data_IF_593958469453
#
_entry.id   IF_593958469453
#
_cell.length_a   1.000
_cell.length_b   1.000
_cell.length_c   1.000
_cell.angle_alpha   90.00
_cell.angle_beta   90.00
_cell.angle_gamma   90.00
#
_symmetry.space_group_name_H-M   'P 1'
#
loop_
_entity.id
_entity.type
_entity.pdbx_description
1 polymer ?
#
# COMPACT_ATOMS: atom_id res chain seq x y z
N UNK A 1 24.27 9.20 -28.08
CA UNK A 1 23.48 9.08 -26.94
C UNK A 1 22.94 7.89 -26.61
N UNK A 2 23.28 7.09 -25.63
CA UNK A 2 22.66 5.35 -24.95
C UNK A 2 21.30 6.27 -24.43
N UNK A 3 20.21 5.83 -24.64
CA UNK A 3 18.83 5.95 -23.90
C UNK A 3 19.39 5.89 -22.30
N UNK A 4 19.54 6.67 -21.50
CA UNK A 4 18.94 6.76 -20.20
C UNK A 4 18.28 5.52 -19.78
N UNK A 5 18.53 4.64 -19.02
CA UNK A 5 17.39 3.40 -18.74
C UNK A 5 16.32 3.88 -18.02
N UNK A 6 15.28 4.09 -17.83
CA UNK A 6 14.10 4.24 -17.04
C UNK A 6 14.03 3.61 -15.72
N UNK A 7 13.71 4.49 -14.46
CA UNK A 7 13.68 3.80 -13.34
C UNK A 7 12.83 2.45 -13.39
N UNK A 8 12.83 2.00 -12.32
CA UNK A 8 12.16 0.71 -12.27
C UNK A 8 11.19 0.75 -10.59
N UNK A 9 9.99 1.39 -10.45
CA UNK A 9 9.20 1.00 -9.34
C UNK A 9 8.57 -0.84 -9.09
N UNK A 10 9.32 -1.17 -8.14
CA UNK A 10 8.65 -2.10 -7.84
C UNK A 10 7.13 -2.51 -7.18
N UNK A 11 6.46 -3.17 -7.45
CA UNK A 11 5.06 -2.89 -6.79
C UNK A 11 4.20 -4.09 -6.20
N UNK A 12 4.89 -4.48 -4.82
CA UNK A 12 4.42 -5.59 -4.28
C UNK A 12 2.76 -5.14 -3.63
N UNK A 13 1.72 -5.98 -3.74
CA UNK A 13 0.69 -6.19 -3.38
C UNK A 13 -0.56 -7.09 -3.84
N UNK A 14 -1.76 -7.08 -3.61
CA UNK A 14 -2.29 -7.91 -4.46
C UNK A 14 -3.58 -7.57 -4.66
N UNK A 15 -3.78 -8.41 -6.06
CA UNK A 15 -5.55 -7.65 -6.43
C UNK A 15 -6.66 -8.54 -5.90
N UNK A 16 -7.62 -7.76 -5.78
CA UNK A 16 -8.90 -7.85 -4.81
C UNK A 16 -9.78 -7.89 -5.88
N UNK A 17 -10.87 -8.92 -6.16
CA UNK A 17 -12.18 -8.55 -7.12
C UNK A 17 -13.06 -8.22 -6.00
N UNK A 18 -13.87 -6.84 -6.09
CA UNK A 18 -14.59 -6.30 -4.69
C UNK A 18 -16.15 -6.42 -5.23
N UNK A 19 -16.88 -7.44 -4.52
CA UNK A 19 -18.42 -7.07 -4.38
C UNK A 19 -19.34 -6.61 -3.10
N UNK A 20 -19.15 -5.35 -3.83
CA UNK A 20 -20.04 -4.33 -3.12
C UNK A 20 -21.47 -4.43 -3.17
N UNK A 21 -22.12 -4.55 -2.14
CA UNK A 21 -23.08 -4.57 -1.45
C UNK A 21 -23.65 -2.81 -1.06
N UNK A 22 -24.29 -2.37 -1.83
CA UNK A 22 -25.08 -1.24 -1.12
C UNK A 22 -26.62 -1.38 -0.13
N UNK A 23 -26.55 -0.29 0.91
CA UNK A 23 -27.33 -0.31 2.00
C UNK A 23 -28.80 -1.13 1.28
N UNK A 24 -29.09 -0.39 0.29
CA UNK A 24 -30.43 -1.41 -0.60
C UNK A 24 -30.06 -2.82 -1.01
N UNK A 25 -30.88 -3.64 0.16
CA UNK A 25 -30.57 -5.19 -0.82
C UNK A 25 -31.23 -5.65 -1.85
N UNK A 26 -32.28 -4.35 -2.49
CA UNK A 26 -32.46 -5.18 -3.72
C UNK A 26 -31.87 -4.56 -5.12
N UNK A 27 -30.85 -3.57 -4.32
CA UNK A 27 -29.74 -3.23 -5.56
C UNK A 27 -28.64 -4.42 -5.95
N UNK A 28 -28.78 -4.85 -6.93
CA UNK A 28 -27.62 -5.71 -7.37
C UNK A 28 -25.99 -5.15 -7.16
N UNK A 29 -24.86 -6.62 -6.84
CA UNK A 29 -24.18 -5.53 -6.35
C UNK A 29 -22.86 -5.57 -7.09
N UNK A 30 -22.29 -4.58 -7.19
CA UNK A 30 -21.18 -4.12 -7.80
C UNK A 30 -19.84 -4.81 -7.95
N UNK A 31 -19.09 -5.07 -9.49
CA UNK A 31 -18.49 -6.24 -9.13
C UNK A 31 -17.28 -5.42 -9.66
N UNK A 32 -16.26 -5.16 -8.95
CA UNK A 32 -14.94 -4.27 -9.94
C UNK A 32 -13.85 -5.09 -9.40
N UNK A 33 -12.93 -4.17 -9.94
CA UNK A 33 -11.46 -4.42 -9.50
C UNK A 33 -11.17 -3.64 -8.37
N UNK A 34 -10.52 -4.18 -6.97
CA UNK A 34 -10.17 -3.49 -5.67
C UNK A 34 -8.68 -3.47 -5.57
N UNK A 35 -7.98 -3.14 -4.16
CA UNK A 35 -7.29 -3.51 -3.70
C UNK A 35 -5.98 -2.54 -4.59
N UNK A 36 -4.93 -3.43 -5.22
CA UNK A 36 -3.63 -2.82 -5.35
C UNK A 36 -4.03 -2.32 -6.62
N UNK A 37 -5.39 -2.07 -7.26
CA UNK A 37 -5.63 -1.61 -8.86
C UNK A 37 -5.58 0.34 -8.35
N UNK A 38 -5.93 0.54 -7.63
CA UNK A 38 -6.09 2.25 -7.13
C UNK A 38 -4.66 2.05 -6.83
N UNK A 39 -4.23 2.16 -6.51
CA UNK A 39 -2.37 2.15 -5.87
C UNK A 39 -1.78 2.33 -7.77
N UNK A 40 -1.84 1.30 -8.63
CA UNK A 40 -1.31 1.21 -9.35
C UNK A 40 -2.02 2.04 -10.68
N UNK A 41 -3.10 2.53 -10.53
CA UNK A 41 -3.98 3.48 -11.30
C UNK A 41 -3.52 5.03 -10.86
N UNK A 42 -3.26 5.34 -9.61
CA UNK A 42 -2.24 6.58 -9.01
C UNK A 42 -1.07 6.59 -9.42
N UNK A 43 -0.21 5.64 -9.27
CA UNK A 43 1.08 5.25 -9.86
C UNK A 43 1.22 5.82 -11.40
N UNK A 44 0.68 5.11 -12.09
CA UNK A 44 0.61 5.49 -13.53
C UNK A 44 0.07 6.87 -13.85
N UNK A 45 -0.92 7.77 -13.29
CA UNK A 45 -1.02 8.87 -13.30
C UNK A 45 0.21 9.88 -12.66
N UNK A 46 0.87 9.72 -11.69
CA UNK A 46 1.45 10.54 -11.11
C UNK A 46 3.00 10.31 -11.44
N UNK A 47 3.68 9.17 -11.56
CA UNK A 47 5.15 9.28 -12.49
C UNK A 47 5.11 9.65 -13.78
N UNK A 48 6.73 9.97 -13.65
CA UNK A 48 7.11 11.08 -14.77
C UNK A 48 7.45 9.63 -16.05
N UNK A 49 7.89 10.44 -17.39
CA UNK A 49 8.08 9.32 -18.51
C UNK A 49 9.32 8.50 -18.02
N UNK A 50 10.13 9.00 -16.79
CA UNK A 50 11.27 8.35 -16.56
C UNK A 50 11.44 7.23 -15.82
N UNK A 51 9.73 6.93 -15.44
CA UNK A 51 9.90 5.60 -14.37
C UNK A 51 8.97 4.66 -14.76
N UNK A 52 8.94 3.57 -14.79
CA UNK A 52 7.78 2.52 -15.54
C UNK A 52 7.73 1.50 -14.24
N UNK A 53 6.32 0.85 -13.96
CA UNK A 53 6.17 -0.17 -12.55
C UNK A 53 5.97 -1.20 -13.15
N UNK A 54 7.15 -1.98 -12.20
CA UNK A 54 7.28 -3.87 -12.21
C UNK A 54 6.48 -3.99 -10.77
N UNK A 55 5.45 -5.21 -12.05
CA UNK A 55 4.28 -5.46 -10.52
C UNK A 55 4.98 -6.39 -10.27
N UNK A 56 5.22 -6.53 -8.44
CA UNK A 56 5.79 -7.95 -8.17
C UNK A 56 4.48 -8.36 -7.24
N UNK A 57 3.48 -8.90 -8.08
CA UNK A 57 2.23 -9.44 -7.75
C UNK A 57 1.97 -10.72 -8.39
N UNK A 58 1.33 -11.58 -7.31
CA UNK A 58 0.53 -12.88 -7.73
C UNK A 58 -0.76 -12.75 -7.53
N UNK A 59 -1.49 -13.53 -8.84
CA UNK A 59 -2.87 -13.86 -9.11
C UNK A 59 -3.21 -15.19 -9.15
N UNK A 60 -4.92 -15.10 -9.02
CA UNK A 60 -5.17 -16.54 -8.75
C UNK A 60 -5.27 -16.64 -10.45
N UNK A 61 -5.17 -17.91 -10.63
CA UNK A 61 -5.21 -18.67 -12.08
C UNK A 61 -6.47 -18.07 -12.57
N UNK A 62 -7.59 -17.91 -11.55
CA UNK A 62 -9.32 -17.75 -12.28
C UNK A 62 -9.08 -16.19 -13.06
N UNK A 63 -8.49 -15.04 -12.46
CA UNK A 63 -8.81 -13.49 -12.57
C UNK A 63 -7.16 -13.28 -13.33
N UNK A 64 -6.24 -14.41 -13.43
CA UNK A 64 -5.05 -13.71 -14.09
C UNK A 64 -5.06 -13.10 -15.23
N UNK A 65 -5.79 -13.43 -16.43
CA UNK A 65 -6.17 -13.01 -17.55
C UNK A 65 -6.59 -11.49 -17.48
N UNK A 66 -7.70 -11.54 -16.53
CA UNK A 66 -7.99 -9.92 -16.65
C UNK A 66 -7.14 -8.65 -15.64
N UNK A 67 -6.29 -9.84 -14.76
CA UNK A 67 -5.37 -8.60 -14.25
C UNK A 67 -4.37 -8.24 -15.41
N UNK A 68 -3.71 -9.45 -16.16
CA UNK A 68 -2.77 -9.11 -17.25
C UNK A 68 -3.55 -7.68 -17.92
N UNK A 69 -4.85 -8.16 -18.53
CA UNK A 69 -5.51 -6.81 -19.51
C UNK A 69 -5.11 -5.72 -18.75
N UNK A 70 -5.63 -5.48 -17.24
CA UNK A 70 -5.22 -4.08 -16.64
C UNK A 70 -4.00 -3.40 -16.70
N UNK A 71 -3.05 -4.55 -16.15
CA UNK A 71 -1.42 -3.93 -16.40
C UNK A 71 -1.10 -3.48 -17.33
N UNK A 72 -1.80 -4.25 -18.94
CA UNK A 72 -1.76 -3.73 -19.85
C UNK A 72 -1.86 -2.53 -20.57
N UNK A 73 -2.80 -2.24 -19.93
CA UNK A 73 -3.50 -0.70 -19.82
C UNK A 73 -2.88 0.21 -19.33
N UNK A 74 -1.94 0.09 -18.39
CA UNK A 74 -1.28 1.13 -18.24
C UNK A 74 0.10 1.59 -18.58
N UNK A 75 -0.02 2.49 -18.89
CA UNK A 75 0.73 3.20 -19.91
C UNK A 75 2.61 3.54 -19.49
N UNK A 76 2.48 3.59 -17.84
CA UNK A 76 3.75 3.25 -17.47
C UNK A 76 4.01 1.46 -17.09
N UNK A 77 3.51 0.83 -17.26
CA UNK A 77 4.18 -0.61 -17.15
C UNK A 77 5.24 -0.92 -17.77
N UNK A 78 6.24 -1.54 -17.12
CA UNK A 78 7.37 -1.81 -18.26
C UNK A 78 7.27 -2.60 -18.80
N UNK A 79 8.33 -2.50 -19.80
CA UNK A 79 7.77 -3.76 -21.36
C UNK A 79 7.75 -5.12 -21.16
N UNK A 80 8.31 -5.34 -19.55
CA UNK A 80 8.58 -6.75 -19.63
C UNK A 80 7.76 -6.83 -17.70
N UNK A 81 6.58 -6.19 -17.81
CA UNK A 81 5.68 -6.55 -16.36
C UNK A 81 5.16 -7.74 -16.80
N UNK A 82 5.00 -8.93 -16.21
CA UNK A 82 4.47 -9.97 -15.69
C UNK A 82 3.65 -10.04 -14.39
N UNK A 83 2.95 -10.89 -14.33
CA UNK A 83 2.18 -11.33 -13.15
C UNK A 83 2.12 -12.73 -12.82
N UNK A 84 2.27 -13.04 -11.57
CA UNK A 84 2.55 -14.61 -10.91
C UNK A 84 1.63 -15.56 -11.11
N UNK A 85 1.28 -16.18 -12.09
CA UNK A 85 -0.58 -17.34 -11.96
C UNK A 85 0.11 -17.86 -10.58
N UNK A 86 -0.64 -18.17 -9.99
CA UNK A 86 -0.51 -19.12 -8.92
C UNK A 86 -1.85 -20.06 -8.65
N UNK A 87 -2.05 -21.27 -8.09
CA UNK A 87 -3.40 -22.38 -8.62
C UNK A 87 -4.59 -21.91 -7.76
N UNK A 88 -3.84 -21.03 -6.90
CA UNK A 88 -4.75 -20.82 -5.60
C UNK A 88 -6.24 -19.59 -6.40
N UNK A 89 -7.37 -19.50 -5.64
CA UNK A 89 -7.89 -18.97 -6.35
C UNK A 89 -7.60 -17.49 -6.17
N UNK A 90 -8.23 -16.70 -6.77
CA UNK A 90 -7.76 -14.91 -6.56
C UNK A 90 -8.75 -14.48 -5.01
N UNK A 91 -7.85 -13.56 -4.42
CA UNK A 91 -8.51 -12.92 -3.36
C UNK A 91 -9.87 -12.23 -4.02
N UNK A 92 -10.52 -12.01 -2.95
CA UNK A 92 -12.15 -11.35 -3.65
C UNK A 92 -12.09 -10.67 -1.78
N UNK A 93 -13.10 -9.50 -1.85
CA UNK A 93 -13.70 -9.00 -0.51
C UNK A 93 -15.22 -8.48 -0.92
N UNK A 94 -16.06 -9.09 0.03
CA UNK A 94 -17.35 -9.21 -0.08
C UNK A 94 -17.59 -7.47 0.91
N UNK A 95 -17.72 -6.51 0.53
CA UNK A 95 -18.06 -5.38 1.37
C UNK A 95 -19.62 -5.11 0.91
N UNK A 96 -19.88 -4.99 2.38
CA UNK A 96 -21.24 -4.58 2.76
C UNK A 96 -21.21 -2.95 3.94
N UNK A 97 -22.37 -1.79 3.16
CA UNK A 97 -22.37 -0.69 3.88
C UNK A 97 -23.45 -0.87 4.90
N UNK A 98 -23.07 -0.69 5.86
CA UNK A 98 -23.74 -0.61 7.41
C UNK A 98 -23.92 1.27 7.27
N UNK A 99 -23.62 2.13 6.75
CA UNK A 99 -23.50 3.46 6.77
C UNK A 99 -22.50 4.19 5.58
N UNK A 100 -22.59 5.38 5.32
CA UNK A 100 -21.94 5.78 4.54
C UNK A 100 -20.28 5.80 4.46
N UNK A 101 -19.86 5.32 5.66
CA UNK A 101 -18.56 5.15 6.43
C UNK A 101 -17.77 4.57 6.89
N UNK A 102 -18.98 3.58 7.34
CA UNK A 102 -18.81 2.22 8.30
C UNK A 102 -19.44 0.52 6.89
N UNK A 103 -18.35 -0.10 6.86
CA UNK A 103 -18.76 -1.36 5.88
C UNK A 103 -18.16 -2.67 7.03
N UNK A 104 -18.88 -3.55 6.79
CA UNK A 104 -17.98 -5.28 6.83
C UNK A 104 -17.30 -5.42 5.53
N UNK A 105 -16.18 -6.13 5.69
CA UNK A 105 -15.59 -6.70 4.79
C UNK A 105 -15.25 -8.34 5.24
N UNK A 106 -15.51 -9.21 4.35
CA UNK A 106 -14.95 -10.21 4.27
C UNK A 106 -14.46 -10.64 3.39
N UNK A 107 -12.90 -11.08 3.69
CA UNK A 107 -11.99 -11.59 2.64
C UNK A 107 -12.31 -13.71 2.11
N UNK A 108 -12.23 -13.82 0.95
CA UNK A 108 -12.01 -14.89 0.49
C UNK A 108 -10.92 -15.15 -0.59
N UNK A 109 -10.23 -16.50 -0.97
CA UNK A 109 -9.54 -16.61 -2.07
C UNK A 109 -8.51 -17.10 -1.03
N UNK A 110 -7.25 -17.36 -1.90
CA UNK A 110 -5.72 -18.18 -1.80
C UNK A 110 -4.58 -17.81 -1.91
N UNK A 111 -4.26 -16.38 -2.23
CA UNK A 111 -3.12 -16.06 -3.05
C UNK A 111 -2.42 -16.29 -2.36
N UNK A 112 -1.06 -16.71 -2.33
CA UNK A 112 -0.31 -16.76 -1.00
C UNK A 112 0.51 -15.79 -0.68
N UNK A 113 1.33 -15.65 0.32
CA UNK A 113 2.48 -14.53 0.64
C UNK A 113 3.63 -14.33 -0.16
N UNK A 114 4.08 -13.44 -0.34
CA UNK A 114 5.80 -13.69 -0.51
C UNK A 114 6.28 -14.38 0.26
N UNK A 115 7.26 -15.35 -0.30
CA UNK A 115 8.55 -15.90 0.55
C UNK A 115 9.59 -14.93 0.23
N UNK A 116 11.05 -14.86 1.16
CA UNK A 116 11.99 -14.07 0.43
C UNK A 116 12.87 -14.43 -0.62
N UNK A 117 12.89 -16.09 -0.35
CA UNK A 117 13.35 -17.13 -1.84
C UNK A 117 12.97 -16.57 -2.84
N UNK A 118 11.58 -16.17 -2.89
CA UNK A 118 10.69 -16.43 -3.98
C UNK A 118 10.53 -14.99 -4.89
N UNK A 119 10.87 -13.80 -3.66
CA UNK A 119 10.62 -12.26 -3.85
C UNK A 119 11.92 -12.09 -4.48
N UNK A 120 13.22 -12.32 -3.56
CA UNK A 120 14.71 -11.76 -3.86
C UNK A 120 15.03 -11.72 -5.19
N UNK A 121 14.76 -12.83 -6.44
CA UNK A 121 15.70 -12.58 -7.25
C UNK A 121 14.84 -11.47 -8.00
N UNK A 122 13.71 -11.15 -7.82
CA UNK A 122 12.91 -10.33 -8.53
C UNK A 122 13.46 -8.75 -8.67
N UNK A 123 14.38 -8.40 -7.51
CA UNK A 123 14.84 -7.18 -6.76
C UNK A 123 16.24 -6.51 -7.66
N UNK A 124 16.78 -7.08 -8.33
CA UNK A 124 17.70 -6.75 -8.91
C UNK A 124 18.03 -5.49 -9.94
N UNK A 125 17.04 -5.07 -10.50
CA UNK A 125 16.84 -4.11 -11.11
C UNK A 125 16.05 -2.85 -11.12
N UNK A 126 15.38 -3.05 -9.15
CA UNK A 126 14.39 -1.94 -9.21
C UNK A 126 15.50 -0.91 -8.46
N UNK A 127 14.72 0.32 -8.56
CA UNK A 127 15.59 1.72 -7.87
C UNK A 127 14.70 1.87 -6.95
N UNK A 128 13.03 1.31 -6.94
CA UNK A 128 12.42 1.93 -5.62
C UNK A 128 11.02 0.55 -5.73
N UNK A 129 10.63 0.97 -4.07
CA UNK A 129 9.97 -0.52 -3.86
C UNK A 129 8.02 0.38 -3.24
N UNK A 130 7.24 0.23 -3.77
CA UNK A 130 6.01 0.17 -3.40
C UNK A 130 5.37 -0.80 -2.83
N UNK A 131 4.63 -1.00 -1.41
CA UNK A 131 4.83 -2.36 -0.54
C UNK A 131 3.02 -1.96 0.20
N UNK A 132 2.25 -2.28 -0.66
CA UNK A 132 0.77 -2.29 -0.18
C UNK A 132 0.06 -3.19 0.33
N UNK A 133 -0.48 -3.60 2.03
CA UNK A 133 -0.59 -4.49 2.18
C UNK A 133 -2.31 -4.54 2.31
N UNK A 134 -2.79 -5.00 0.88
CA UNK A 134 -4.38 -5.39 0.76
C UNK A 134 -5.08 -6.81 1.33
N UNK A 135 -4.44 -7.56 1.21
CA UNK A 135 -4.71 -8.47 1.52
C UNK A 135 -4.07 -9.00 3.48
N UNK A 136 -3.26 -8.17 3.66
CA UNK A 136 -2.71 -8.20 5.03
C UNK A 136 -1.18 -9.03 5.32
N UNK A 137 -1.21 -9.94 4.50
CA UNK A 137 -0.27 -10.78 4.67
C UNK A 137 0.51 -11.07 3.63
N UNK A 138 0.11 -10.21 2.40
CA UNK A 138 1.65 -10.30 1.26
C UNK A 138 2.90 -10.35 1.51
N UNK A 139 3.20 -10.17 3.19
CA UNK A 139 4.81 -10.12 3.39
C UNK A 139 4.73 -10.36 4.74
N UNK A 140 4.93 -10.94 5.44
CA UNK A 140 5.64 -11.19 7.05
C UNK A 140 7.01 -10.21 7.12
N UNK A 141 7.04 -10.12 8.81
CA UNK A 141 7.95 -9.05 9.32
C UNK A 141 9.30 -9.48 8.92
N UNK A 142 9.48 -10.88 9.10
CA UNK A 142 10.83 -11.62 8.47
C UNK A 142 11.20 -11.42 7.30
N UNK A 143 10.20 -11.38 6.30
CA UNK A 143 10.59 -11.32 4.91
C UNK A 143 10.35 -9.51 4.39
N UNK A 144 10.22 -9.07 4.97
CA UNK A 144 10.29 -7.53 4.76
C UNK A 144 11.17 -6.94 5.50
N UNK A 145 11.90 -7.64 6.59
CA UNK A 145 13.43 -7.30 6.86
C UNK A 145 14.52 -7.61 6.58
N UNK A 146 14.50 -8.58 5.95
CA UNK A 146 15.34 -9.54 4.88
C UNK A 146 15.14 -8.29 3.88
N UNK A 147 14.20 -8.35 2.89
CA UNK A 147 14.16 -7.10 2.27
C UNK A 147 14.72 -5.77 2.42
N UNK A 148 14.32 -4.98 3.33
CA UNK A 148 15.19 -4.26 3.95
C UNK A 148 16.78 -4.13 3.88
N UNK A 149 16.98 -5.16 4.17
CA UNK A 149 18.45 -5.52 4.40
C UNK A 149 19.11 -5.92 3.13
N UNK A 150 18.44 -6.00 2.22
CA UNK A 150 18.45 -6.40 0.92
C UNK A 150 18.55 -5.46 -0.46
N UNK A 151 17.87 -4.94 -0.30
CA UNK A 151 17.39 -3.92 -0.71
C UNK A 151 17.78 -2.34 -0.79
N UNK A 152 18.35 -2.17 -1.30
CA UNK A 152 19.22 0.08 -0.79
C UNK A 152 18.62 1.09 -1.41
N UNK A 153 17.24 0.57 -2.33
CA UNK A 153 16.52 1.77 -3.07
C UNK A 153 15.40 2.29 -2.09
N UNK A 154 14.66 3.37 -1.77
CA UNK A 154 13.43 3.59 -1.32
C UNK A 154 12.68 2.73 -0.92
N UNK A 155 11.82 2.60 0.20
CA UNK A 155 10.90 1.67 0.39
C UNK A 155 9.72 2.74 0.46
N UNK A 156 8.76 2.70 0.31
CA UNK A 156 7.58 3.41 0.51
C UNK A 156 6.40 1.96 1.12
N UNK A 157 5.95 2.33 2.25
CA UNK A 157 4.82 1.07 2.52
C UNK A 157 3.81 1.58 3.23
N UNK A 158 2.59 0.83 2.24
CA UNK A 158 1.35 1.47 2.64
C UNK A 158 0.61 0.06 3.87
N UNK A 159 0.21 0.15 4.90
CA UNK A 159 0.04 -0.63 5.77
C UNK A 159 -1.29 -1.17 5.74
N UNK A 160 -2.32 -0.53 5.48
CA UNK A 160 -3.93 -0.47 5.03
C UNK A 160 -4.34 -1.54 5.49
N UNK A 161 -4.13 -2.68 5.38
CA UNK A 161 -5.35 -4.04 5.73
C UNK A 161 -3.84 -4.93 6.71
N UNK A 162 -2.70 -4.57 6.83
CA UNK A 162 -1.71 -5.50 7.50
C UNK A 162 -2.48 -5.18 9.31
N UNK A 163 -2.94 -4.41 9.24
CA UNK A 163 -3.84 -3.95 11.12
C UNK A 163 -5.36 -4.92 10.94
N UNK A 164 -5.74 -5.73 10.00
CA UNK A 164 -6.99 -6.44 10.01
C UNK A 164 -6.52 -7.99 9.94
N UNK A 165 -6.95 -8.43 10.97
CA UNK A 165 -7.02 -10.01 10.92
C UNK A 165 -8.08 -10.39 10.43
N UNK A 166 -8.08 -11.51 10.02
CA UNK A 166 -9.26 -12.38 9.56
C UNK A 166 -10.00 -13.46 10.52
N UNK A 167 -10.74 -13.61 10.78
CA UNK A 167 -11.31 -14.65 11.68
C UNK A 167 -12.16 -15.70 10.37
N UNK A 168 -12.03 -16.85 10.95
CA UNK A 168 -12.30 -18.09 11.04
C UNK A 168 -14.04 -18.17 9.67
N UNK A 169 -14.36 -17.03 9.72
CA UNK A 169 -16.11 -16.81 8.59
C UNK A 169 -15.04 -16.08 7.24
N UNK A 170 -13.52 -15.18 7.49
CA UNK A 170 -13.61 -14.90 6.40
C UNK A 170 -13.82 -12.76 6.89
N UNK A 171 -14.49 -12.93 8.02
CA UNK A 171 -14.23 -11.17 8.47
C UNK A 171 -13.31 -10.56 8.57
N UNK A 172 -13.37 -9.63 8.02
CA UNK A 172 -12.13 -8.47 8.71
C UNK A 172 -12.76 -7.81 10.14
N UNK A 173 -11.25 -7.94 10.82
CA UNK A 173 -11.77 -7.18 12.39
C UNK A 173 -9.91 -6.97 12.90
N UNK A 174 -10.41 -5.19 13.15
CA UNK A 174 -8.88 -4.67 13.32
C UNK A 174 -8.58 -5.47 14.74
N UNK A 175 -7.02 -5.33 14.41
CA UNK A 175 -5.73 -6.23 15.15
C UNK A 175 -4.60 -5.09 15.53
N UNK A 176 -4.46 -4.82 16.65
CA UNK A 176 -3.09 -4.13 16.95
C UNK A 176 -1.85 -4.49 16.63
N UNK A 177 -1.10 -3.71 16.13
CA UNK A 177 0.36 -4.10 15.76
C UNK A 177 1.35 -4.23 16.65
N UNK A 178 1.74 -5.47 17.14
CA UNK A 178 2.55 -5.53 18.48
C UNK A 178 4.34 -5.18 18.42
N UNK A 179 4.43 -4.82 16.78
CA UNK A 179 6.02 -5.05 16.76
C UNK A 179 6.04 -3.43 15.81
N UNK A 180 5.07 -2.33 16.16
CA UNK A 180 5.08 -1.43 14.82
C UNK A 180 6.49 -0.30 14.69
N UNK A 181 7.23 -0.58 15.96
CA UNK A 181 8.68 -0.11 15.73
C UNK A 181 9.60 -1.30 14.82
N UNK A 182 9.54 -3.00 14.80
CA UNK A 182 10.20 -3.66 13.87
C UNK A 182 9.63 -3.39 12.45
N UNK A 183 8.27 -2.68 11.90
CA UNK A 183 7.65 -2.40 10.99
C UNK A 183 8.01 -0.89 10.49
N UNK A 184 8.28 -0.33 11.62
CA UNK A 184 9.02 0.92 10.75
C UNK A 184 10.22 1.06 9.80
N UNK A 185 11.14 0.03 10.62
CA UNK A 185 12.33 0.10 10.45
C UNK A 185 12.52 -0.64 9.04
N UNK A 186 11.95 -1.30 8.46
CA UNK A 186 12.10 -1.49 6.95
C UNK A 186 11.46 -0.81 5.84
N UNK A 187 10.86 0.53 6.28
CA UNK A 187 10.29 1.40 5.47
C UNK A 187 10.75 2.70 5.58
N UNK A 188 10.89 3.37 4.41
CA UNK A 188 11.48 4.97 4.40
C UNK A 188 10.16 6.02 4.36
N UNK A 189 9.37 5.52 4.02
CA UNK A 189 7.86 6.33 3.84
C UNK A 189 6.70 5.34 4.24
N UNK A 190 5.77 5.69 5.32
CA UNK A 190 4.91 5.20 5.94
C UNK A 190 3.41 5.67 5.52
N UNK A 191 2.79 4.93 5.52
CA UNK A 191 1.02 5.81 5.28
C UNK A 191 0.57 4.10 6.19
N UNK A 192 -0.73 5.42 6.31
CA UNK A 192 -2.06 4.42 7.45
C UNK A 192 -2.63 5.72 7.29
N UNK A 193 -4.30 5.03 7.54
CA UNK A 193 -5.28 5.93 7.61
C UNK A 193 -5.23 6.29 9.64
N UNK A 194 -6.21 6.72 10.24
CA UNK A 194 -6.27 7.59 11.33
C UNK A 194 -7.02 6.00 12.72
N UNK A 195 -7.50 5.36 12.17
CA UNK A 195 -7.89 4.33 12.39
C UNK A 195 -6.65 2.81 12.58
N UNK A 196 -6.05 2.71 11.25
CA UNK A 196 -4.74 1.82 11.50
C UNK A 196 -3.65 2.54 13.02
N UNK A 197 -3.60 3.76 12.54
CA UNK A 197 -2.68 4.71 13.27
C UNK A 197 -3.18 4.48 14.59
N UNK A 198 -4.11 4.06 15.26
CA UNK A 198 -4.61 3.99 16.69
C UNK A 198 -4.70 2.64 16.99
N UNK A 199 -4.30 1.82 15.88
CA UNK A 199 -4.24 0.13 16.00
C UNK A 199 -2.45 0.36 16.48
N UNK A 200 -1.70 1.00 15.87
CA UNK A 200 -0.52 0.96 16.60
C UNK A 200 0.41 1.85 17.68
N UNK A 201 -0.64 2.81 17.59
CA UNK A 201 0.05 3.42 18.79
C UNK A 201 -1.18 4.46 19.49
N UNK A 202 -1.49 4.43 20.94
CA UNK A 202 -2.68 4.98 21.56
C UNK A 202 -2.31 6.83 21.11
N UNK A 203 -1.63 7.30 20.86
CA UNK A 203 -1.13 8.51 20.76
C UNK A 203 -0.49 8.65 19.55
N UNK A 204 -0.91 9.32 18.12
CA UNK A 204 -0.53 9.47 17.19
C UNK A 204 0.61 10.18 17.02
N UNK A 205 0.89 11.63 17.96
CA UNK A 205 2.55 11.79 18.52
C UNK A 205 3.50 11.28 19.10
N UNK A 206 3.36 9.97 19.74
CA UNK A 206 4.18 8.37 19.91
C UNK A 206 4.11 7.99 18.55
N UNK A 207 3.44 7.45 18.14
CA UNK A 207 3.69 7.04 16.50
C UNK A 207 4.90 7.40 15.67
N UNK A 208 4.12 9.48 15.29
CA UNK A 208 5.31 10.19 15.19
C UNK A 208 6.64 9.82 15.38
N UNK A 209 6.57 9.79 16.84
CA UNK A 209 8.01 9.55 17.28
C UNK A 209 8.77 8.07 17.00
N UNK A 210 8.17 7.11 17.02
CA UNK A 210 8.62 5.70 16.72
C UNK A 210 8.65 5.51 15.87
N UNK A 211 7.84 6.26 14.68
CA UNK A 211 8.19 5.70 13.14
C UNK A 211 9.72 6.81 12.76
N UNK A 212 9.97 8.33 13.26
CA UNK A 212 11.05 8.71 12.87
C UNK A 212 11.83 8.05 13.87
N UNK A 213 11.92 7.78 14.82
CA UNK A 213 13.14 7.28 15.70
C UNK A 213 13.57 6.04 14.78
N UNK A 214 12.91 5.21 14.38
CA UNK A 214 12.78 3.85 13.84
C UNK A 214 13.94 3.94 12.26
N UNK A 215 14.14 5.07 12.02
CA UNK A 215 14.35 5.59 11.03
C UNK A 215 13.64 6.20 9.35
N UNK A 216 12.03 6.09 10.00
CA UNK A 216 10.99 6.38 8.67
C UNK A 216 11.40 8.23 8.53
N UNK A 217 11.69 8.34 7.26
CA UNK A 217 11.64 9.61 6.73
C UNK A 217 10.30 10.54 6.77
N UNK A 218 9.51 10.20 6.56
CA UNK A 218 8.19 10.52 6.00
C UNK A 218 7.06 9.68 6.38
N UNK A 219 6.02 10.06 7.59
CA UNK A 219 5.20 9.61 7.62
C UNK A 219 3.69 9.96 7.32
N UNK A 220 2.72 9.36 6.63
CA UNK A 220 1.45 10.04 6.59
C UNK A 220 0.69 9.30 7.02
N UNK A 221 -0.47 10.41 7.42
CA UNK A 221 -1.76 9.89 8.08
C UNK A 221 -2.81 10.22 7.54
N UNK A 222 -3.62 9.58 6.81
CA UNK A 222 -4.73 9.84 5.73
C UNK A 222 -5.83 10.28 6.96
N UNK A 223 -6.77 10.84 6.45
CA UNK A 223 -7.69 11.28 7.50
C UNK A 223 -9.04 11.73 7.05
N UNK A 224 -9.35 10.70 5.87
CA UNK A 224 -10.58 10.33 4.77
C UNK A 224 -10.97 12.07 4.22
N UNK A 225 -12.01 12.47 4.60
CA UNK A 225 -12.24 13.80 4.16
C UNK A 225 -11.59 14.84 4.59
N UNK A 226 -10.98 14.73 5.64
CA UNK A 226 -9.99 15.91 6.46
C UNK A 226 -8.55 16.06 5.61
N UNK A 227 -7.82 15.16 4.78
CA UNK A 227 -6.89 15.18 3.66
C UNK A 227 -6.25 14.27 4.46
N UNK A 228 -4.71 14.71 4.78
CA UNK A 228 -3.81 14.04 5.17
C UNK A 228 -3.05 14.94 6.37
N UNK A 229 -2.39 14.30 7.15
CA UNK A 229 -1.07 14.85 8.10
C UNK A 229 0.25 14.28 8.04
N UNK A 230 1.14 14.89 7.62
CA UNK A 230 2.13 14.50 7.51
C UNK A 230 3.64 14.45 8.70
N UNK A 231 4.64 13.82 8.88
CA UNK A 231 5.22 13.87 9.92
C UNK A 231 6.97 13.49 8.99
N UNK A 232 7.51 14.58 8.67
CA UNK A 232 8.62 14.27 7.84
C UNK A 232 9.93 14.74 8.96
N UNK A 233 11.08 13.78 8.49
CA UNK A 233 12.20 14.11 9.36
C UNK A 233 13.05 14.89 9.02
N UNK A 234 13.83 15.88 9.80
CA UNK A 234 14.44 16.90 9.52
C UNK A 234 15.31 16.83 8.13
N UNK A 235 15.39 17.72 7.53
CA UNK A 235 15.93 17.87 5.88
C UNK A 235 15.16 17.13 5.06
N UNK A 236 14.48 16.01 4.95
CA UNK A 236 13.75 15.60 4.17
C UNK A 236 12.47 16.43 3.51
N UNK A 237 12.96 16.63 2.15
CA UNK A 237 12.40 16.95 1.05
C UNK A 237 11.47 16.32 -0.50
N UNK A 238 12.30 15.34 -0.30
CA UNK A 238 12.03 14.25 -1.36
C UNK A 238 12.78 12.26 -1.34
N UNK A 239 12.54 11.89 -1.62
CA UNK A 239 12.88 10.40 -1.79
C UNK A 239 13.95 9.87 -2.20
N UNK A 240 14.98 11.07 -2.73
CA UNK A 240 16.44 10.81 -3.00
C UNK A 240 17.50 11.38 -1.34
N UNK A 241 16.17 11.80 -0.29
CA UNK A 241 16.73 11.98 0.92
C UNK A 241 16.95 10.93 1.78
N UNK A 242 16.64 9.54 1.23
CA UNK A 242 16.55 8.63 2.41
C UNK A 242 17.98 7.98 2.76
N UNK A 243 18.62 8.49 1.33
CA UNK A 243 20.03 7.67 1.75
C UNK A 243 20.64 8.74 3.26
N UNK A 244 20.06 9.70 3.56
CA UNK A 244 20.65 10.36 5.07
C UNK A 244 20.42 9.50 6.13
N UNK A 245 20.59 9.07 7.21
CA UNK A 245 20.24 8.38 8.58
C UNK A 245 19.35 9.51 9.30
N UNK A 246 18.00 9.55 9.76
CA UNK A 246 17.46 10.17 10.89
C UNK A 246 18.28 9.64 12.19
N UNK A 247 18.39 11.10 12.99
CA UNK A 247 19.34 10.72 14.52
C UNK A 247 18.42 11.18 14.65
N UNK A 248 18.30 10.92 16.17
CA UNK A 248 17.83 11.02 17.42
C UNK A 248 17.89 12.72 18.31
N UNK A 249 18.89 13.52 17.63
CA UNK A 249 19.23 15.05 17.99
C UNK A 249 18.27 16.05 16.70
N UNK A 250 17.98 14.80 15.46
CA UNK A 250 16.92 15.71 14.90
C UNK A 250 15.36 16.02 14.77
N UNK A 251 15.03 15.96 16.27
CA UNK A 251 13.43 15.90 16.48
C UNK A 251 12.93 17.19 16.57
N UNK A 252 13.57 18.02 17.36
CA UNK A 252 13.51 19.41 17.19
C UNK A 252 13.65 20.04 16.11
N UNK A 253 13.76 19.53 14.81
CA UNK A 253 12.96 20.44 13.30
C UNK A 253 12.22 19.03 12.86
N UNK A 254 11.67 18.58 12.82
CA UNK A 254 10.74 17.74 12.67
C UNK A 254 9.48 18.37 11.61
N UNK A 255 9.55 18.22 10.58
CA UNK A 255 8.13 19.06 9.64
C UNK A 255 7.23 18.49 10.02
N UNK A 256 6.05 18.71 10.17
CA UNK A 256 4.93 18.24 10.16
C UNK A 256 3.75 19.56 9.38
N UNK A 257 2.42 19.38 8.55
CA UNK A 257 1.27 20.22 8.09
C UNK A 257 0.14 19.02 7.80
N UNK A 258 -1.13 19.59 7.92
CA UNK A 258 -2.24 19.22 7.55
C UNK A 258 -2.11 20.13 6.24
N UNK A 259 -2.66 18.38 5.15
CA UNK A 259 -3.07 18.61 3.51
C UNK A 259 -4.07 18.58 3.36
N UNK A 260 -5.05 19.38 3.27
CA UNK A 260 -6.62 19.93 3.24
C UNK A 260 -6.96 18.93 1.59
N UNK A 261 -7.92 18.25 1.61
CA UNK A 261 -8.96 17.87 0.58
C UNK A 261 -8.95 19.30 -0.12
N UNK A 262 -8.89 19.20 -1.48
CA UNK A 262 -9.24 20.24 -2.09
C UNK A 262 -11.00 19.96 -2.80
N UNK A 263 -11.90 20.72 -2.09
CA UNK A 263 -13.32 20.54 -2.58
C UNK A 263 -13.75 20.40 -3.62
N UNK A 264 -13.14 21.41 -4.42
CA UNK A 264 -13.78 21.97 -5.89
C UNK A 264 -12.93 20.30 -6.87
N UNK A 265 -12.30 19.48 -6.19
CA UNK A 265 -11.71 18.46 -7.56
C UNK A 265 -12.44 17.08 -7.07
N UNK A 266 -13.13 17.60 -6.19
CA UNK A 266 -14.57 16.36 -5.53
C UNK A 266 -15.51 16.34 -6.14
N UNK A 267 -15.45 15.14 -7.18
CA UNK A 267 -16.45 15.29 -8.18
C UNK A 267 -18.06 14.05 -6.82
N UNK A 268 -18.87 14.40 -7.21
CA UNK A 268 -20.11 13.76 -6.57
C UNK A 268 -20.29 12.55 -7.16
N UNK A 269 -19.54 12.15 -7.90
CA UNK A 269 -19.71 10.58 -7.82
C UNK A 269 -20.08 9.57 -7.02
N UNK A 270 -20.74 8.81 -6.88
CA UNK A 270 -20.92 7.91 -6.01
C UNK A 270 -19.49 6.69 -6.29
N UNK A 271 -18.80 7.13 -5.69
CA UNK A 271 -17.59 6.26 -5.17
C UNK A 271 -17.11 5.50 -4.08
N UNK A 272 -16.37 4.98 -3.49
CA UNK A 272 -15.71 4.24 -2.45
C UNK A 272 -15.08 5.23 -2.42
N UNK A 273 -15.31 6.00 -1.05
CA UNK A 273 -14.78 7.45 -0.79
C UNK A 273 -13.66 6.41 0.27
N UNK A 274 -13.19 5.44 -0.11
CA UNK A 274 -11.55 4.56 0.93
C UNK A 274 -10.81 4.44 -0.93
N UNK A 275 -11.14 4.64 -1.53
CA UNK A 275 -10.76 4.32 -3.07
C UNK A 275 -9.43 5.36 -3.22
#
# INVERSE_FOLDING_TARGET
MTPLRRRRLGVIGTFVWDVIHGRDIRTAPVQEWGGITYALSALDAALTHEWEIVPLIKVGADLHAQATEFIGSLRRAAPDAALIEVPQPNNRVELRYVSDERRTEVLTGGVPPWSWLGLRPLLGDLDALYVNFIAGWELDLETMQLLRAHFKGPIYCDLHSKLLGVDPSGLRIPEAMADAAAWCRCCDVLQVNEDEMALMAADPMALAATALASGVHLLCVTLGRKGAVYFAAPGFTKLADVATPVTSAAFSAVSTALVPIDLELVDDAPGDPTG
#
